data_IF_026478626877
#
_entry.id   IF_026478626877
#
_cell.length_a   1.000
_cell.length_b   1.000
_cell.length_c   1.000
_cell.angle_alpha   90.00
_cell.angle_beta   90.00
_cell.angle_gamma   90.00
#
_symmetry.space_group_name_H-M   'P 1'
#
loop_
_entity.id
_entity.type
_entity.pdbx_description
1 polymer ?
#
# COMPACT_ATOMS: atom_id res chain seq x y z
N UNK A 1 8.72 9.83 -9.10
CA UNK A 1 8.94 9.00 -7.80
C UNK A 1 8.42 7.49 -7.77
N UNK A 2 9.20 6.85 -7.42
CA UNK A 2 9.00 5.22 -7.84
C UNK A 2 7.86 4.85 -6.91
N UNK A 3 6.79 4.18 -7.75
CA UNK A 3 5.17 3.30 -6.66
C UNK A 3 5.67 1.76 -5.98
N UNK A 4 7.18 1.62 -6.41
CA UNK A 4 7.54 0.90 -5.69
C UNK A 4 7.18 -0.28 -4.92
N UNK A 5 6.76 0.42 -3.88
CA UNK A 5 6.10 -0.26 -1.98
C UNK A 5 4.72 -0.35 -2.12
N UNK A 6 4.16 -0.36 -3.74
CA UNK A 6 2.58 -0.80 -3.90
C UNK A 6 2.92 -2.03 -4.21
N UNK A 7 1.72 -2.58 -3.16
CA UNK A 7 2.15 -4.37 -3.72
C UNK A 7 0.52 -4.71 -4.42
N UNK A 8 -0.38 -4.45 -5.25
CA UNK A 8 -1.68 -4.70 -5.71
C UNK A 8 -1.68 -6.53 -5.80
N UNK A 9 -0.90 -7.12 -5.95
CA UNK A 9 -0.82 -8.31 -5.66
C UNK A 9 -0.80 -9.00 -4.57
N UNK A 10 -1.11 -8.73 -3.67
CA UNK A 10 -0.71 -9.05 -2.21
C UNK A 10 -1.13 -10.60 -1.59
N UNK A 11 -1.98 -11.25 -2.31
CA UNK A 11 -2.42 -12.63 -2.33
C UNK A 11 -0.58 -13.77 -3.31
N UNK A 12 -0.82 -13.12 -4.46
CA UNK A 12 0.38 -13.88 -4.83
C UNK A 12 1.43 -13.44 -4.36
N UNK A 13 2.13 -12.18 -4.03
CA UNK A 13 3.30 -12.59 -3.18
C UNK A 13 3.28 -13.22 -1.58
N UNK A 14 2.37 -13.22 -1.22
CA UNK A 14 2.04 -14.39 0.14
C UNK A 14 2.57 -15.28 -0.12
N UNK A 15 1.95 -15.71 -1.63
CA UNK A 15 2.71 -16.77 -2.11
C UNK A 15 3.58 -17.28 -2.17
N UNK A 16 4.84 -16.44 -2.88
CA UNK A 16 5.96 -16.27 -3.08
C UNK A 16 6.97 -16.48 -1.56
N UNK A 17 6.39 -15.51 -0.90
CA UNK A 17 7.02 -15.62 0.50
C UNK A 17 6.67 -16.79 0.94
N UNK A 18 5.94 -17.60 1.33
CA UNK A 18 5.37 -18.92 1.84
C UNK A 18 6.73 -20.19 0.59
N UNK A 19 6.53 -19.94 -0.76
CA UNK A 19 7.33 -20.99 -1.39
C UNK A 19 8.87 -20.63 -1.38
N UNK A 20 9.42 -19.62 -1.14
CA UNK A 20 11.37 -18.88 -0.99
C UNK A 20 10.93 -19.29 1.03
N UNK A 21 10.06 -19.77 1.66
CA UNK A 21 10.60 -19.23 2.96
C UNK A 21 11.50 -20.68 3.22
N UNK A 22 12.50 -20.21 4.53
CA UNK A 22 13.59 -21.35 4.35
C UNK A 22 13.49 -22.14 5.52
N UNK A 23 12.51 -21.93 6.55
CA UNK A 23 12.19 -22.42 7.35
C UNK A 23 10.53 -23.44 7.37
N UNK A 24 9.74 -22.65 7.07
CA UNK A 24 8.46 -23.49 7.42
C UNK A 24 7.85 -23.86 5.83
N UNK A 25 7.01 -24.86 5.44
CA UNK A 25 6.66 -25.53 4.27
C UNK A 25 7.95 -26.67 3.72
N UNK A 26 8.79 -26.59 4.47
CA UNK A 26 9.80 -27.59 3.61
C UNK A 26 9.75 -28.88 3.32
N UNK A 27 8.37 -29.18 4.11
CA UNK A 27 8.42 -30.92 3.82
C UNK A 27 7.42 -31.28 2.03
N UNK A 28 7.93 -32.33 1.96
CA UNK A 28 7.08 -32.35 0.50
C UNK A 28 5.91 -32.49 0.22
N UNK A 29 4.98 -32.48 1.33
CA UNK A 29 3.39 -31.78 1.16
C UNK A 29 3.09 -30.30 1.00
N UNK A 30 3.80 -29.79 1.41
CA UNK A 30 3.68 -28.14 1.67
C UNK A 30 4.04 -27.64 -0.02
N UNK A 31 5.24 -28.52 -0.37
CA UNK A 31 5.84 -27.86 -1.30
C UNK A 31 4.61 -28.18 -2.49
N UNK A 32 4.35 -29.67 -2.29
CA UNK A 32 3.12 -29.98 -3.56
C UNK A 32 2.12 -28.88 -3.19
N UNK A 33 1.36 -28.50 -2.24
CA UNK A 33 0.15 -27.90 -2.13
C UNK A 33 0.54 -26.56 -2.55
N UNK A 34 1.48 -25.94 -1.98
CA UNK A 34 1.70 -24.67 -2.97
C UNK A 34 2.40 -24.43 -4.08
N UNK A 35 2.88 -25.69 -4.81
CA UNK A 35 2.77 -25.64 -6.54
C UNK A 35 1.54 -25.50 -7.46
N UNK A 36 0.78 -26.56 -6.46
CA UNK A 36 -0.57 -26.65 -6.82
C UNK A 36 -1.50 -25.15 -6.82
N UNK A 37 -1.33 -24.48 -6.00
CA UNK A 37 -2.05 -23.37 -5.34
C UNK A 37 -1.38 -22.33 -6.13
N UNK A 38 -0.11 -22.51 -6.53
CA UNK A 38 0.26 -21.08 -7.63
C UNK A 38 -0.07 -21.45 -9.08
N UNK A 39 -0.11 -22.95 -9.53
CA UNK A 39 -1.03 -22.79 -10.88
C UNK A 39 -2.43 -22.48 -10.46
N UNK A 40 -3.32 -22.73 -9.99
CA UNK A 40 -4.91 -22.49 -9.91
C UNK A 40 -4.67 -20.79 -9.73
N UNK A 41 -4.12 -20.19 -8.97
CA UNK A 41 -3.39 -18.81 -8.99
C UNK A 41 -3.30 -17.87 -10.14
N UNK A 42 -2.09 -18.48 -10.69
CA UNK A 42 -1.77 -17.97 -11.88
C UNK A 42 -2.85 -18.17 -12.78
N UNK A 43 -4.07 -18.98 -13.30
CA UNK A 43 -5.37 -19.34 -13.99
C UNK A 43 -6.04 -18.13 -13.78
N UNK A 44 -6.25 -17.93 -11.76
CA UNK A 44 -7.31 -17.05 -11.55
C UNK A 44 -6.59 -15.81 -11.61
N UNK A 45 -5.56 -15.47 -11.68
CA UNK A 45 -4.92 -13.91 -11.99
C UNK A 45 -5.08 -13.60 -13.70
N UNK A 46 -4.39 -14.27 -14.08
CA UNK A 46 -4.57 -14.15 -15.93
C UNK A 46 -6.22 -14.16 -16.14
N UNK A 47 -6.98 -14.67 -16.01
CA UNK A 47 -7.92 -14.43 -16.59
C UNK A 47 -9.14 -12.99 -15.87
N UNK A 48 -8.50 -12.73 -14.44
CA UNK A 48 -8.80 -11.26 -14.24
C UNK A 48 -8.04 -10.52 -14.81
N UNK A 49 -7.11 -10.46 -15.57
CA UNK A 49 -6.44 -9.16 -15.89
C UNK A 49 -7.02 -9.40 -17.47
N UNK A 50 -7.59 -10.23 -18.13
CA UNK A 50 -8.10 -10.41 -19.29
C UNK A 50 -9.61 -9.52 -18.99
N UNK A 51 -10.49 -9.71 -18.12
CA UNK A 51 -11.54 -8.86 -17.86
C UNK A 51 -11.39 -7.47 -17.97
N UNK A 52 -11.27 -6.80 -18.62
CA UNK A 52 -11.56 -4.84 -18.70
C UNK A 52 -13.12 -4.23 -18.24
N UNK A 53 -12.68 -3.59 -17.33
CA UNK A 53 -13.84 -3.27 -16.39
C UNK A 53 -14.55 -3.68 -15.25
N UNK A 54 -15.09 -3.11 -14.94
CA UNK A 54 -16.17 -1.42 -15.21
C UNK A 54 -15.23 -0.46 -14.94
N UNK A 55 -15.00 0.61 -15.68
CA UNK A 55 -14.72 1.35 -15.94
C UNK A 55 -14.98 2.88 -15.34
N UNK A 56 -14.28 4.48 -15.52
CA UNK A 56 -15.49 5.60 -15.06
C UNK A 56 -16.96 5.59 -15.74
N UNK A 57 -16.82 5.41 -16.89
CA UNK A 57 -18.01 4.98 -18.00
C UNK A 57 -18.87 3.90 -18.29
N UNK A 58 -19.77 4.06 -17.10
CA UNK A 58 -20.88 2.75 -17.40
C UNK A 58 -21.28 2.18 -18.27
N UNK A 59 -21.04 0.88 -18.78
CA UNK A 59 -21.53 0.11 -19.97
C UNK A 59 -22.80 -0.82 -19.61
N UNK A 60 -23.39 -1.53 -20.25
CA UNK A 60 -24.12 -2.32 -20.27
C UNK A 60 -23.45 -4.02 -20.13
N UNK A 61 -22.09 -3.98 -20.10
CA UNK A 61 -21.24 -5.48 -19.84
C UNK A 61 -21.24 -5.04 -18.40
N UNK A 62 -21.13 -3.88 -17.85
CA UNK A 62 -20.23 -4.01 -16.20
C UNK A 62 -20.74 -5.01 -15.27
N UNK A 63 -22.02 -5.15 -15.62
CA UNK A 63 -23.07 -6.41 -14.47
C UNK A 63 -22.60 -7.62 -14.79
N UNK A 64 -22.22 -7.81 -15.93
CA UNK A 64 -21.78 -9.48 -16.39
C UNK A 64 -20.11 -9.22 -16.04
N UNK A 65 -18.90 -7.98 -16.36
CA UNK A 65 -17.91 -8.28 -15.83
C UNK A 65 -18.09 -8.38 -14.47
N UNK A 66 -18.57 -7.39 -13.41
CA UNK A 66 -18.96 -8.14 -12.53
C UNK A 66 -18.71 -9.23 -11.75
N UNK A 67 -19.90 -10.35 -12.59
CA UNK A 67 -20.95 -11.31 -11.98
C UNK A 67 -19.24 -12.33 -12.66
N UNK A 68 -18.48 -12.04 -13.27
CA UNK A 68 -17.83 -13.02 -14.36
C UNK A 68 -16.27 -13.09 -12.95
N UNK A 69 -16.23 -11.70 -12.62
CA UNK A 69 -15.07 -11.69 -11.50
C UNK A 69 -15.66 -12.49 -10.18
N UNK A 70 -16.64 -12.15 -10.09
CA UNK A 70 -16.87 -12.95 -8.73
C UNK A 70 -17.51 -14.02 -8.78
N UNK A 71 -17.56 -14.67 -10.32
CA UNK A 71 -17.53 -15.94 -10.45
C UNK A 71 -15.99 -16.85 -10.22
N UNK A 72 -14.96 -16.05 -11.12
CA UNK A 72 -13.40 -16.43 -10.90
C UNK A 72 -12.85 -16.27 -9.46
N UNK A 73 -13.28 -15.35 -8.57
CA UNK A 73 -13.42 -15.54 -6.97
C UNK A 73 -13.75 -16.67 -6.55
N UNK A 74 -15.10 -17.13 -6.80
CA UNK A 74 -15.78 -17.95 -5.81
C UNK A 74 -14.81 -19.55 -6.16
N UNK A 75 -14.76 -19.64 -7.48
CA UNK A 75 -14.33 -20.88 -8.38
C UNK A 75 -12.74 -20.91 -7.50
N UNK A 76 -11.85 -20.08 -7.29
CA UNK A 76 -10.69 -19.94 -6.48
C UNK A 76 -10.66 -20.27 -5.29
N UNK A 77 -11.81 -19.98 -4.48
CA UNK A 77 -11.75 -19.92 -3.06
C UNK A 77 -12.47 -21.26 -3.12
N UNK A 78 -13.14 -21.82 -3.61
CA UNK A 78 -13.63 -23.19 -3.78
C UNK A 78 -12.68 -24.47 -3.52
N UNK A 79 -11.81 -24.09 -4.09
CA UNK A 79 -10.55 -24.69 -4.73
C UNK A 79 -9.19 -24.53 -3.37
N UNK A 80 -9.04 -23.52 -2.99
CA UNK A 80 -8.12 -22.69 -1.94
C UNK A 80 -9.01 -24.10 -0.59
N UNK A 81 -9.98 -23.77 -0.13
CA UNK A 81 -11.01 -24.30 1.14
C UNK A 81 -11.07 -25.66 0.64
N UNK A 82 -10.63 -26.43 0.07
CA UNK A 82 -10.43 -27.99 -0.24
C UNK A 82 -9.70 -27.98 1.34
N UNK A 83 -9.92 -29.50 2.43
CA UNK A 83 -9.79 -29.65 2.96
C UNK A 83 -8.31 -29.64 3.65
N UNK A 84 -7.44 -30.56 2.71
CA UNK A 84 -6.15 -30.75 2.74
C UNK A 84 -5.52 -29.52 2.55
N UNK A 85 -5.71 -28.69 2.08
CA UNK A 85 -5.35 -26.92 1.79
C UNK A 85 -5.57 -26.31 3.10
N UNK A 86 -6.71 -26.36 3.82
CA UNK A 86 -7.22 -25.90 4.59
C UNK A 86 -6.29 -26.15 6.01
N UNK A 87 -6.35 -27.23 6.34
CA UNK A 87 -5.64 -27.80 7.18
C UNK A 87 -4.20 -27.66 7.26
N UNK A 88 -3.22 -27.73 6.50
CA UNK A 88 -2.04 -27.70 6.11
C UNK A 88 -1.89 -26.02 6.25
N UNK A 89 -2.07 -25.13 6.03
CA UNK A 89 -2.74 -23.62 6.06
C UNK A 89 -2.90 -23.15 7.13
N UNK A 90 -2.74 -23.24 8.14
CA UNK A 90 -3.68 -22.53 9.42
C UNK A 90 -4.22 -21.53 8.40
N UNK A 91 -5.41 -20.80 9.38
CA UNK A 91 -6.11 -19.81 8.65
C UNK A 91 -5.65 -18.66 9.27
N UNK A 92 -4.59 -18.06 10.07
CA UNK A 92 -3.48 -17.50 10.59
C UNK A 92 -2.71 -17.15 9.42
N UNK A 93 -2.42 -17.66 8.59
CA UNK A 93 -1.21 -17.88 7.34
C UNK A 93 -1.46 -16.79 5.97
N UNK A 94 -2.05 -15.85 6.45
CA UNK A 94 -3.11 -14.67 6.03
C UNK A 94 -3.42 -15.21 4.38
N UNK A 95 -3.23 -16.46 4.02
CA UNK A 95 -3.53 -17.13 2.53
C UNK A 95 -5.11 -17.16 1.90
N UNK A 96 -6.54 -16.81 3.24
CA UNK A 96 -7.35 -16.68 2.59
C UNK A 96 -8.22 -15.39 2.64
N UNK A 97 -7.12 -14.42 3.41
CA UNK A 97 -7.56 -13.00 3.65
C UNK A 97 -6.93 -12.24 2.42
N UNK A 98 -6.17 -12.63 2.24
CA UNK A 98 -5.16 -11.86 1.21
C UNK A 98 -6.05 -12.12 -0.56
N UNK A 99 -6.84 -12.93 -0.25
CA UNK A 99 -7.64 -13.49 -1.84
C UNK A 99 -8.45 -12.10 -1.69
N UNK A 100 -9.50 -12.04 -0.93
CA UNK A 100 -10.08 -10.95 -1.01
C UNK A 100 -9.68 -9.51 -1.41
N UNK A 101 -8.40 -9.12 -0.27
CA UNK A 101 -7.65 -7.90 -0.44
C UNK A 101 -7.17 -7.53 -2.12
N UNK A 102 -6.65 -8.95 -2.65
CA UNK A 102 -6.37 -8.88 -3.99
C UNK A 102 -7.37 -8.96 -4.86
N UNK A 103 -8.31 -9.51 -5.25
CA UNK A 103 -9.69 -9.49 -5.54
C UNK A 103 -10.18 -7.90 -5.57
N UNK A 104 -10.24 -7.45 -4.62
CA UNK A 104 -10.88 -5.84 -4.67
C UNK A 104 -9.51 -4.84 -5.78
N UNK A 105 -8.35 -5.44 -5.80
CA UNK A 105 -7.90 -4.87 -6.65
C UNK A 105 -8.31 -5.14 -8.38
N UNK A 106 -8.69 -6.47 -8.70
CA UNK A 106 -9.14 -7.07 -9.76
C UNK A 106 -10.58 -5.90 -10.17
N UNK A 107 -11.34 -6.30 -9.03
CA UNK A 107 -12.46 -5.01 -9.33
C UNK A 107 -12.58 -3.35 -9.48
N UNK A 108 -11.57 -3.05 -8.91
CA UNK A 108 -11.72 -1.87 -8.58
C UNK A 108 -9.96 -0.94 -10.15
N UNK A 109 -9.42 -2.21 -10.28
CA UNK A 109 -8.08 -1.46 -11.15
C UNK A 109 -8.60 -0.75 -12.61
N UNK A 110 -9.71 -0.71 -12.94
CA UNK A 110 -10.02 -0.20 -14.56
C UNK A 110 -10.37 1.18 -13.91
N UNK A 111 -11.27 1.08 -13.12
CA UNK A 111 -11.87 1.91 -12.81
C UNK A 111 -11.26 3.40 -12.19
N UNK A 112 -10.25 2.80 -11.26
CA UNK A 112 -9.57 3.83 -10.60
C UNK A 112 -7.95 4.05 -11.83
N UNK A 113 -7.59 2.89 -12.93
CA UNK A 113 -6.85 3.90 -13.79
C UNK A 113 -7.33 4.88 -14.71
N UNK A 114 -9.02 5.20 -14.92
CA UNK A 114 -9.48 6.27 -15.22
C UNK A 114 -8.98 7.65 -14.85
N UNK A 115 -8.87 7.89 -13.22
CA UNK A 115 -8.50 8.48 -12.23
C UNK A 115 -7.80 9.51 -12.54
N UNK A 116 -6.44 8.30 -12.97
CA UNK A 116 -5.31 8.63 -13.65
C UNK A 116 -3.86 7.90 -13.01
N UNK A 117 -2.86 8.14 -13.45
CA UNK A 117 -1.86 7.14 -13.28
C UNK A 117 -1.38 7.30 -12.04
N UNK A 118 -1.56 7.96 -11.11
CA UNK A 118 -1.11 8.21 -9.33
C UNK A 118 -2.24 7.97 -8.35
N UNK A 119 -2.79 7.29 -9.03
CA UNK A 119 -4.14 7.19 -7.65
C UNK A 119 -3.43 5.95 -6.96
N UNK A 120 -3.97 5.81 -5.71
CA UNK A 120 -3.61 4.66 -4.99
C UNK A 120 -4.64 4.06 -5.17
N UNK A 121 -4.02 2.37 -5.05
CA UNK A 121 -4.89 1.25 -4.99
C UNK A 121 -4.45 0.33 -4.44
N UNK A 122 -5.10 -0.59 -3.62
CA UNK A 122 -4.15 -1.50 -2.79
C UNK A 122 -4.30 -1.59 -1.33
N UNK A 123 -3.41 -2.34 -0.09
CA UNK A 123 -2.92 -2.41 0.42
C UNK A 123 -2.29 -0.97 0.53
N UNK A 124 -2.36 -0.29 2.05
CA UNK A 124 -1.65 1.33 2.53
C UNK A 124 -1.72 1.47 3.88
N UNK A 125 -0.94 2.25 4.07
CA UNK A 125 -0.96 3.20 5.51
C UNK A 125 -1.33 4.55 5.35
N UNK A 126 -2.52 4.88 5.90
CA UNK A 126 -3.01 6.28 5.29
C UNK A 126 -3.04 7.09 6.44
N UNK A 127 -2.57 8.36 5.77
CA UNK A 127 -2.39 9.64 6.89
C UNK A 127 -4.00 9.47 8.28
N UNK A 128 -3.36 9.52 9.28
CA UNK A 128 -4.03 9.62 10.56
C UNK A 128 -4.21 10.88 11.23
N UNK A 129 -2.95 11.42 11.80
CA UNK A 129 -2.83 12.52 12.22
C UNK A 129 -1.28 13.51 11.93
N UNK A 130 -1.30 14.68 12.42
CA UNK A 130 0.09 15.17 12.26
C UNK A 130 0.57 15.79 13.92
N UNK A 131 1.44 15.39 14.13
CA UNK A 131 2.20 16.09 14.93
C UNK A 131 3.39 16.96 15.15
N UNK A 132 3.89 18.12 15.99
CA UNK A 132 4.86 18.60 15.43
C UNK A 132 5.26 18.83 16.67
N UNK A 133 6.55 18.37 17.01
CA UNK A 133 7.53 17.50 18.37
C UNK A 133 8.85 17.58 17.76
N UNK A 134 9.27 18.89 18.44
CA UNK A 134 10.57 19.73 18.26
C UNK A 134 11.29 18.54 19.58
N UNK A 135 12.93 18.36 19.38
CA UNK A 135 13.49 17.37 19.88
C UNK A 135 14.13 18.63 21.52
N UNK A 136 13.88 19.62 21.37
CA UNK A 136 14.10 20.78 22.33
C UNK A 136 13.64 22.08 21.81
N UNK A 137 13.74 22.87 23.26
CA UNK A 137 13.36 24.40 22.57
C UNK A 137 13.97 24.70 21.89
N UNK A 138 15.25 25.01 21.92
CA UNK A 138 16.57 25.10 20.97
C UNK A 138 16.25 25.30 19.35
N UNK A 139 15.94 24.32 19.25
CA UNK A 139 15.35 23.73 17.72
C UNK A 139 13.88 23.95 17.33
N UNK A 140 13.23 24.55 18.19
CA UNK A 140 11.43 24.87 17.77
C UNK A 140 11.70 25.81 16.68
N UNK A 141 12.55 26.44 16.15
CA UNK A 141 12.17 27.56 15.45
C UNK A 141 13.14 27.68 14.29
N UNK A 142 13.47 26.21 13.83
CA UNK A 142 14.69 26.09 13.23
C UNK A 142 13.68 24.98 11.85
N UNK A 143 13.15 24.10 12.19
CA UNK A 143 11.78 23.47 11.06
C UNK A 143 10.97 23.19 12.01
N UNK A 144 9.56 22.94 11.15
CA UNK A 144 8.54 22.17 11.87
C UNK A 144 8.72 21.14 13.09
N UNK A 145 9.56 19.52 13.08
CA UNK A 145 9.52 18.65 12.86
C UNK A 145 8.16 17.75 13.27
N UNK A 146 7.52 18.57 12.08
CA UNK A 146 6.48 17.19 11.64
C UNK A 146 6.37 15.55 11.95
N UNK A 147 5.43 15.16 12.49
CA UNK A 147 5.40 13.62 12.38
C UNK A 147 4.18 13.27 11.98
N UNK A 148 4.04 12.28 10.68
CA UNK A 148 2.77 12.03 10.31
C UNK A 148 2.66 10.54 10.73
N UNK A 149 1.36 10.38 11.63
CA UNK A 149 0.60 9.35 12.15
C UNK A 149 -0.22 8.44 11.06
N UNK A 150 0.13 7.46 11.09
CA UNK A 150 -0.24 6.27 9.83
C UNK A 150 -1.66 5.67 10.13
N UNK A 151 -2.53 5.00 9.50
CA UNK A 151 -3.40 4.03 10.12
C UNK A 151 -3.19 2.99 8.98
N UNK A 152 -2.79 1.12 9.29
CA UNK A 152 -3.16 0.72 8.42
C UNK A 152 -4.23 -0.15 7.93
N UNK A 153 -4.51 -0.09 6.48
CA UNK A 153 -5.67 -0.80 5.59
C UNK A 153 -5.80 -1.64 5.08
N UNK A 154 -6.70 -2.60 5.23
CA UNK A 154 -6.82 -4.03 4.08
C UNK A 154 -6.56 -3.29 2.42
N UNK A 155 -7.70 -2.67 2.46
CA UNK A 155 -7.56 -1.98 1.24
C UNK A 155 -8.16 -0.23 0.82
N UNK A 156 -7.28 0.17 -0.02
CA UNK A 156 -7.81 1.75 -0.07
C UNK A 156 -7.32 1.66 -1.57
N UNK A 157 -8.40 2.93 -1.93
CA UNK A 157 -8.74 3.76 -3.14
C UNK A 157 -8.17 5.13 -2.91
N UNK A 158 -7.31 5.58 -3.18
CA UNK A 158 -7.10 7.15 -2.85
C UNK A 158 -6.26 8.37 -3.43
N UNK A 159 -5.70 8.85 -2.71
CA UNK A 159 -4.22 9.62 -3.26
C UNK A 159 -2.91 9.65 -2.60
N UNK A 160 -1.64 10.27 -3.03
CA UNK A 160 -0.53 10.26 -2.12
C UNK A 160 -0.53 11.54 -2.52
N UNK A 161 -0.14 12.54 -1.21
CA UNK A 161 -0.08 13.98 -0.94
C UNK A 161 1.21 14.09 -0.68
N UNK A 162 1.95 15.19 -1.51
CA UNK A 162 2.89 16.30 -0.78
C UNK A 162 2.65 17.25 -0.37
N UNK A 163 3.19 17.14 1.10
CA UNK A 163 2.89 18.60 1.89
C UNK A 163 3.94 18.87 2.41
N UNK A 164 4.82 20.19 2.14
CA UNK A 164 5.64 21.05 3.28
C UNK A 164 5.34 22.22 4.05
N UNK A 165 5.91 21.59 5.17
CA UNK A 165 5.79 22.69 6.56
C UNK A 165 6.94 23.38 6.75
N UNK A 166 6.58 24.96 6.80
CA UNK A 166 7.85 25.87 6.79
C UNK A 166 7.76 26.15 8.19
N UNK A 167 8.96 26.68 8.50
CA UNK A 167 9.03 27.41 10.28
C UNK A 167 9.41 29.03 9.92
N UNK A 168 8.29 29.58 10.34
CA UNK A 168 8.62 30.86 10.29
C UNK A 168 10.27 31.53 9.93
N UNK A 169 10.62 32.78 9.21
CA UNK A 169 11.65 33.11 10.01
C UNK A 169 11.65 33.83 10.99
N UNK A 170 12.44 34.24 12.05
CA UNK A 170 12.10 34.85 13.40
C UNK A 170 12.15 36.12 12.26
N UNK A 171 11.33 37.26 13.49
CA UNK A 171 11.51 38.65 12.67
C UNK A 171 12.93 39.37 13.34
N UNK A 172 13.75 39.66 12.46
CA UNK A 172 15.03 40.24 12.83
C UNK A 172 15.34 41.08 14.16
N UNK A 173 16.13 39.85 14.68
CA UNK A 173 16.53 40.48 16.33
C UNK A 173 17.98 40.42 15.87
N UNK A 174 18.50 41.90 15.88
CA UNK A 174 19.47 42.40 16.38
C UNK A 174 21.02 41.40 15.60
N UNK A 175 21.31 41.54 14.79
CA UNK A 175 23.08 41.10 14.34
C UNK A 175 23.59 40.79 15.61
N UNK A 176 23.47 39.56 15.98
CA UNK A 176 24.63 38.61 16.65
C UNK A 176 25.41 37.46 16.46
N UNK A 177 26.19 38.14 15.40
CA UNK A 177 26.86 37.59 14.97
C UNK A 177 27.53 35.69 15.33
N UNK A 178 27.42 34.56 15.12
CA UNK A 178 26.96 33.51 15.71
C UNK A 178 26.84 32.18 15.37
N UNK A 179 25.89 31.98 14.91
CA UNK A 179 24.85 31.36 14.32
C UNK A 179 24.65 31.11 12.45
N UNK A 180 25.75 30.23 11.94
CA UNK A 180 25.19 30.33 10.67
C UNK A 180 24.17 29.30 10.59
N UNK A 181 23.17 29.84 10.29
CA UNK A 181 21.97 28.58 10.16
C UNK A 181 22.10 27.27 9.23
N UNK A 182 23.04 26.73 9.75
CA UNK A 182 23.70 25.29 8.80
C UNK A 182 22.11 24.41 7.87
N UNK A 183 22.41 25.07 6.48
CA UNK A 183 21.45 24.20 5.85
C UNK A 183 21.85 22.82 5.85
N UNK A 184 21.03 21.99 6.28
CA UNK A 184 20.99 20.38 6.62
C UNK A 184 19.60 20.29 5.54
N UNK A 185 20.96 19.59 4.51
CA UNK A 185 19.63 18.68 3.01
C UNK A 185 20.02 17.33 3.70
N UNK A 186 18.85 16.87 4.95
CA UNK A 186 18.75 15.19 4.70
C UNK A 186 17.64 15.19 3.75
N UNK A 187 18.43 14.07 2.66
CA UNK A 187 17.59 12.96 1.67
C UNK A 187 16.85 11.90 2.52
N UNK A 188 15.53 11.08 2.50
CA UNK A 188 14.91 10.46 2.88
C UNK A 188 15.58 9.25 2.68
N UNK A 189 15.94 7.95 3.26
CA UNK A 189 16.18 6.80 3.57
C UNK A 189 14.89 6.00 3.25
N UNK A 190 13.80 6.34 3.05
CA UNK A 190 12.80 5.43 3.23
C UNK A 190 11.29 6.71 3.17
N UNK A 191 10.48 5.87 2.35
CA UNK A 191 9.32 6.69 2.18
C UNK A 191 8.15 7.01 3.08
N UNK A 192 8.55 6.40 4.15
CA UNK A 192 8.25 7.59 5.45
C UNK A 192 8.82 8.39 6.07
N UNK A 193 10.23 9.14 5.07
CA UNK A 193 10.76 10.06 5.88
C UNK A 193 10.91 11.59 5.38
N UNK A 194 10.86 11.74 5.87
CA UNK A 194 10.58 14.09 5.51
C UNK A 194 12.05 14.05 4.56
N UNK A 195 11.61 14.63 3.34
CA UNK A 195 13.23 15.67 2.71
C UNK A 195 12.98 16.53 3.29
N UNK A 196 14.58 16.92 4.26
CA UNK A 196 14.48 18.28 4.60
C UNK A 196 15.34 19.39 4.11
N UNK A 197 14.76 20.59 3.78
CA UNK A 197 15.92 21.74 3.13
C UNK A 197 15.71 22.96 3.91
N UNK A 198 16.91 22.71 4.69
CA UNK A 198 16.73 24.23 5.37
C UNK A 198 15.79 23.96 6.85
N UNK A 199 14.83 24.98 6.38
CA UNK A 199 13.52 25.70 7.69
C UNK A 199 12.24 24.53 6.82
N UNK A 200 12.29 24.07 5.82
CA UNK A 200 11.80 23.41 5.06
C UNK A 200 11.59 21.83 5.45
N UNK A 201 10.35 21.25 5.69
CA UNK A 201 10.24 19.87 5.79
C UNK A 201 9.37 19.37 4.77
N UNK A 202 9.34 18.34 4.34
CA UNK A 202 8.26 18.12 3.03
C UNK A 202 8.00 16.13 3.09
N UNK A 203 6.82 16.49 3.63
CA UNK A 203 6.39 14.71 3.77
C UNK A 203 5.79 14.29 2.86
N UNK A 204 5.72 12.81 2.60
CA UNK A 204 4.83 12.02 1.27
C UNK A 204 3.86 11.54 2.41
N UNK A 205 2.83 11.22 2.35
CA UNK A 205 1.75 10.77 2.63
C UNK A 205 0.35 10.22 2.04
N UNK A 206 -0.37 9.01 2.24
CA UNK A 206 -1.47 8.44 1.44
C UNK A 206 -2.54 9.14 2.04
N UNK A 207 -3.70 9.48 1.09
CA UNK A 207 -4.62 10.08 2.04
C UNK A 207 -6.09 9.06 1.19
N UNK A 208 -6.92 8.33 1.95
CA UNK A 208 -8.29 7.82 1.34
C UNK A 208 -8.95 8.51 1.15
N UNK A 209 -9.51 8.08 -0.22
CA UNK A 209 -11.37 8.18 -0.26
C UNK A 209 -12.34 7.19 -0.09
N UNK A 210 -11.37 5.98 -0.56
CA UNK A 210 -12.60 4.74 0.27
C UNK A 210 -11.22 3.61 0.76
N UNK A 211 -11.85 3.18 2.08
CA UNK A 211 -11.50 2.32 2.67
C UNK A 211 -12.18 0.71 2.84
N UNK A 212 -11.75 0.06 2.97
CA UNK A 212 -12.43 -1.55 3.03
C UNK A 212 -11.32 -1.96 4.02
N UNK A 213 -11.75 -2.28 5.28
CA UNK A 213 -11.59 -2.86 6.42
C UNK A 213 -12.16 -4.00 7.07
#
# INVERSE_FOLDING_TARGET
MSTSDRNPLVHGSNLQQKESNRKKYQDVESKKFLTEIRTEYNQWHSANLELIGPTSTPTDKDNEIIAQRVKLLSDYKDFLDQQHYAEKFDSRSNLHSSVLEEFLYYLFKDLVRDFGSNALIGKSHTFKDIFFVSPKYSEMLKRPYARIEKKDHDFVIGATIQASFEAATPPEQDETPGELVTFVQQEPESYSEATVTGNVETHLFDIPVVVID
#
